data_IF_993799520514
#
_entry.id   IF_993799520514
#
_cell.length_a   1.000
_cell.length_b   1.000
_cell.length_c   1.000
_cell.angle_alpha   90.00
_cell.angle_beta   90.00
_cell.angle_gamma   90.00
#
_symmetry.space_group_name_H-M   'P 1'
#
loop_
_entity.id
_entity.type
_entity.pdbx_description
1 polymer ?
#
# COMPACT_ATOMS: atom_id res chain seq x y z
N UNK A 1 9.63 34.49 8.94
CA UNK A 1 9.49 34.14 10.43
C UNK A 1 7.82 34.18 11.04
N UNK A 2 7.57 33.01 10.83
CA UNK A 2 6.20 32.72 11.39
C UNK A 2 6.16 31.53 12.54
N UNK A 3 5.49 32.16 13.97
CA UNK A 3 5.79 31.47 15.10
C UNK A 3 4.19 30.11 15.25
N UNK A 4 5.07 28.84 15.55
CA UNK A 4 3.98 28.18 15.97
C UNK A 4 3.82 27.96 17.52
N UNK A 5 3.07 28.34 18.07
CA UNK A 5 2.31 28.14 19.14
C UNK A 5 1.31 27.28 19.28
N UNK A 6 1.82 26.17 20.17
CA UNK A 6 0.96 25.48 20.82
C UNK A 6 1.85 24.65 22.33
N UNK A 7 1.07 25.37 23.69
CA UNK A 7 1.43 24.92 24.99
C UNK A 7 0.93 23.07 25.33
N UNK A 8 1.92 22.80 25.87
CA UNK A 8 1.33 21.70 26.36
C UNK A 8 1.15 21.86 27.62
N UNK A 9 -0.15 21.70 27.86
CA UNK A 9 -1.04 20.88 28.95
C UNK A 9 -1.60 19.93 28.54
N UNK A 10 -1.42 18.61 28.72
CA UNK A 10 -2.33 17.92 28.82
C UNK A 10 -3.34 17.29 27.99
N UNK A 11 -3.45 17.98 27.00
CA UNK A 11 -4.94 17.42 26.00
C UNK A 11 -4.56 16.73 24.50
N UNK A 12 -5.32 15.69 24.10
CA UNK A 12 -5.00 15.34 22.90
C UNK A 12 -4.58 16.17 21.99
N UNK A 13 -3.81 15.82 20.84
CA UNK A 13 -3.40 16.15 19.30
C UNK A 13 -4.74 16.02 18.63
N UNK A 14 -5.23 16.76 18.20
CA UNK A 14 -6.04 16.90 16.95
C UNK A 14 -5.18 16.93 15.89
N UNK A 15 -5.52 15.87 14.77
CA UNK A 15 -4.86 16.31 13.51
C UNK A 15 -4.72 17.29 12.40
N UNK A 16 -5.13 18.58 12.72
CA UNK A 16 -5.99 19.48 11.92
C UNK A 16 -4.26 20.50 11.85
N UNK A 17 -3.75 20.01 13.18
CA UNK A 17 -2.70 21.54 12.86
C UNK A 17 -1.35 21.32 11.82
N UNK A 18 -0.96 20.55 11.66
CA UNK A 18 0.51 19.98 11.04
C UNK A 18 0.61 20.25 9.89
N UNK A 19 -0.50 19.45 9.06
CA UNK A 19 -1.31 19.31 7.77
C UNK A 19 -1.33 20.62 7.17
N UNK A 20 -1.63 21.87 7.58
CA UNK A 20 -1.97 23.36 7.00
C UNK A 20 -0.33 23.95 6.91
N UNK A 21 0.56 23.79 7.70
CA UNK A 21 2.02 24.10 8.08
C UNK A 21 2.72 23.36 6.74
N UNK A 22 2.70 22.28 6.94
CA UNK A 22 3.27 21.28 5.83
C UNK A 22 3.28 21.58 4.28
N UNK A 23 1.63 21.62 4.26
CA UNK A 23 0.97 22.49 3.14
C UNK A 23 1.52 23.79 2.59
N UNK A 24 2.01 24.85 3.49
CA UNK A 24 2.26 26.14 3.37
C UNK A 24 3.63 26.11 3.35
N UNK A 25 4.31 24.97 3.78
CA UNK A 25 6.16 24.66 3.48
C UNK A 25 6.19 24.08 1.97
N UNK A 26 5.57 23.24 1.35
CA UNK A 26 5.30 23.27 0.29
C UNK A 26 5.39 24.15 -1.01
N UNK A 27 4.16 25.01 -0.40
CA UNK A 27 3.79 25.94 -1.62
C UNK A 27 4.79 27.04 -1.62
N UNK A 28 5.91 27.44 -0.68
CA UNK A 28 6.63 28.59 -0.12
C UNK A 28 7.98 27.93 -0.89
N UNK A 29 8.33 26.68 -1.31
CA UNK A 29 9.17 25.79 -1.34
C UNK A 29 9.39 25.52 -3.05
N UNK A 30 8.06 25.08 -3.65
CA UNK A 30 8.05 24.62 -4.94
C UNK A 30 7.10 25.34 -6.04
N UNK A 31 6.90 26.74 -5.38
CA UNK A 31 6.15 27.80 -6.30
C UNK A 31 4.44 26.92 -6.03
N UNK A 32 4.06 27.88 -6.63
CA UNK A 32 2.82 27.60 -6.35
C UNK A 32 1.98 26.12 -7.61
N UNK A 33 2.55 25.81 -8.15
CA UNK A 33 2.76 24.44 -9.11
C UNK A 33 3.27 23.14 -8.35
N UNK A 34 4.14 23.44 -7.25
CA UNK A 34 4.91 22.46 -6.96
C UNK A 34 5.75 21.58 -7.40
N UNK A 35 6.36 22.60 -8.35
CA UNK A 35 8.07 22.24 -9.10
C UNK A 35 8.98 22.69 -8.59
N UNK A 36 10.24 22.19 -8.89
CA UNK A 36 11.32 22.16 -8.24
C UNK A 36 12.24 22.29 -9.62
N UNK A 37 12.84 23.51 -10.16
CA UNK A 37 12.93 23.97 -11.47
C UNK A 37 14.67 23.14 -11.63
N UNK A 38 15.20 22.40 -12.88
CA UNK A 38 16.08 21.38 -12.93
C UNK A 38 17.38 22.47 -12.63
N UNK A 39 18.18 22.00 -11.61
CA UNK A 39 18.87 22.60 -10.94
C UNK A 39 18.96 23.45 -9.93
N UNK A 40 17.93 23.94 -9.19
CA UNK A 40 17.12 24.80 -7.92
C UNK A 40 16.87 23.65 -7.04
N UNK A 41 17.98 24.33 -6.13
CA UNK A 41 18.13 24.20 -4.69
C UNK A 41 16.86 24.46 -3.43
N UNK A 42 15.99 23.98 -2.85
CA UNK A 42 15.20 24.99 -2.00
C UNK A 42 15.53 24.23 -0.51
N UNK A 43 15.70 25.11 0.46
CA UNK A 43 15.50 24.25 1.71
C UNK A 43 14.59 24.92 2.55
N UNK A 44 14.04 24.11 3.48
CA UNK A 44 12.99 24.27 4.64
C UNK A 44 14.07 23.88 5.96
N UNK A 45 13.72 24.64 6.80
CA UNK A 45 13.96 24.68 8.38
C UNK A 45 12.92 24.13 9.20
N UNK A 46 12.93 23.32 9.76
CA UNK A 46 12.22 22.30 11.23
C UNK A 46 12.71 23.26 12.30
N UNK A 47 11.61 23.90 12.62
CA UNK A 47 12.42 24.84 14.11
C UNK A 47 11.30 24.42 14.93
N UNK A 48 11.99 23.82 15.87
CA UNK A 48 11.15 23.47 17.26
C UNK A 48 11.69 23.90 18.06
N UNK A 49 10.57 25.03 18.73
CA UNK A 49 10.76 26.11 19.95
C UNK A 49 10.43 25.01 21.33
N UNK A 50 11.31 25.20 22.18
CA UNK A 50 10.76 25.04 23.59
C UNK A 50 10.35 25.97 24.17
N UNK A 51 9.14 26.27 25.29
CA UNK A 51 8.94 27.57 25.81
C UNK A 51 10.17 27.70 26.94
N UNK A 52 10.63 29.15 26.50
CA UNK A 52 11.58 29.85 27.13
C UNK A 52 11.45 29.85 28.88
N UNK A 53 10.37 28.76 29.53
CA UNK A 53 10.38 28.89 31.04
C UNK A 53 10.45 27.18 31.30
N UNK A 54 10.81 26.62 30.67
CA UNK A 54 10.86 25.18 31.26
C UNK A 54 11.74 24.97 32.01
N UNK A 55 12.09 24.50 33.06
CA UNK A 55 13.66 24.31 34.21
C UNK A 55 14.08 22.34 33.47
N UNK A 56 14.93 22.02 33.82
CA UNK A 56 15.97 20.98 33.93
C UNK A 56 15.02 19.79 33.15
N UNK A 57 13.82 19.72 33.42
CA UNK A 57 12.46 18.58 33.58
C UNK A 57 12.90 18.02 31.92
N UNK A 58 13.35 18.66 30.88
CA UNK A 58 13.75 18.37 29.32
C UNK A 58 15.01 18.15 29.43
N UNK A 59 15.97 18.64 30.42
CA UNK A 59 17.83 18.10 29.85
C UNK A 59 17.50 16.45 29.61
N UNK A 60 17.79 15.95 28.71
CA UNK A 60 18.35 14.58 28.32
C UNK A 60 16.87 13.94 27.75
N UNK A 61 15.72 15.06 27.28
CA UNK A 61 14.53 14.43 26.48
C UNK A 61 15.22 14.37 24.85
N UNK A 62 14.80 13.40 24.05
CA UNK A 62 15.37 13.19 22.67
C UNK A 62 14.00 13.86 22.23
N UNK A 63 14.15 14.69 21.03
CA UNK A 63 13.02 14.70 20.15
C UNK A 63 13.01 13.83 18.88
N UNK A 64 12.22 12.48 18.82
CA UNK A 64 11.67 12.17 17.60
C UNK A 64 11.02 12.20 17.07
N UNK A 65 11.55 12.45 15.72
CA UNK A 65 10.19 12.74 14.39
C UNK A 65 10.41 11.87 13.29
N UNK A 66 9.61 11.46 12.63
CA UNK A 66 10.08 10.53 11.89
C UNK A 66 9.48 11.76 10.32
N UNK A 67 10.74 12.20 9.70
CA UNK A 67 10.20 12.68 8.55
C UNK A 67 10.36 11.87 6.77
N UNK A 68 9.14 11.96 6.24
CA UNK A 68 9.03 11.12 5.06
C UNK A 68 9.18 11.90 3.96
N UNK A 69 10.17 12.60 3.49
CA UNK A 69 9.87 13.39 1.93
C UNK A 69 9.89 12.24 0.86
N UNK A 70 9.49 12.15 -0.10
CA UNK A 70 9.06 11.71 -1.22
C UNK A 70 9.37 12.46 -2.20
N UNK A 71 10.19 12.50 -3.41
CA UNK A 71 10.21 13.54 -4.25
C UNK A 71 10.98 12.62 -5.34
N UNK A 72 9.81 12.81 -6.33
CA UNK A 72 10.29 11.60 -7.82
C UNK A 72 10.82 12.46 -8.85
N UNK A 73 11.84 12.61 -9.28
CA UNK A 73 12.50 13.12 -10.25
C UNK A 73 12.34 12.64 -11.60
N UNK A 74 11.21 12.70 -12.30
CA UNK A 74 10.66 11.89 -13.53
C UNK A 74 10.75 12.70 -14.89
N UNK A 75 11.87 11.92 -15.79
CA UNK A 75 12.04 12.71 -17.18
C UNK A 75 11.14 12.44 -18.19
N UNK A 76 10.26 11.47 -17.39
CA UNK A 76 8.33 11.80 -17.92
C UNK A 76 8.03 13.32 -17.95
N UNK A 77 7.34 14.12 -18.64
CA UNK A 77 6.32 14.81 -18.44
C UNK A 77 4.93 14.33 -17.95
N UNK A 78 5.03 15.38 -16.53
CA UNK A 78 3.66 15.11 -15.34
C UNK A 78 2.45 15.84 -16.54
N UNK A 79 1.74 14.65 -16.06
CA UNK A 79 0.14 15.11 -16.84
C UNK A 79 -0.47 15.71 -15.76
N UNK A 80 -0.87 17.32 -16.09
CA UNK A 80 -1.63 17.49 -15.31
C UNK A 80 -3.16 18.00 -15.98
N UNK A 81 -3.61 17.49 -16.70
CA UNK A 81 -5.23 17.56 -17.15
C UNK A 81 -5.60 15.87 -17.49
N UNK A 82 -6.98 15.64 -17.56
CA UNK A 82 -7.64 14.53 -18.36
C UNK A 82 -7.54 14.57 -19.72
N UNK A 83 -7.59 16.06 -20.48
CA UNK A 83 -7.23 15.42 -22.08
C UNK A 83 -5.84 15.44 -22.76
N UNK A 84 -4.93 15.53 -22.02
CA UNK A 84 -3.35 15.36 -21.54
C UNK A 84 -3.04 13.84 -21.44
N UNK A 85 -3.88 13.49 -20.37
CA UNK A 85 -3.82 12.18 -19.99
C UNK A 85 -4.11 11.19 -20.99
N UNK A 86 -5.93 11.24 -21.64
CA UNK A 86 -5.90 10.21 -22.38
C UNK A 86 -4.89 10.10 -24.23
N UNK A 87 -4.34 11.65 -24.85
CA UNK A 87 -3.39 11.51 -25.13
C UNK A 87 -2.18 10.99 -24.74
N UNK A 88 -1.61 11.34 -23.52
CA UNK A 88 -0.53 10.17 -23.11
C UNK A 88 -0.67 9.08 -23.58
N UNK A 89 -1.81 8.30 -22.70
CA UNK A 89 -2.16 6.73 -23.07
C UNK A 89 -2.27 6.42 -24.55
N UNK A 90 -2.93 7.33 -25.50
CA UNK A 90 -3.27 6.94 -26.63
C UNK A 90 -1.33 6.43 -27.54
N UNK A 91 -0.87 7.36 -26.68
CA UNK A 91 0.52 7.52 -27.07
C UNK A 91 1.83 6.75 -26.83
N UNK A 92 1.36 6.28 -25.22
CA UNK A 92 2.18 5.34 -24.83
C UNK A 92 2.59 3.96 -25.19
N UNK A 93 4.04 3.82 -25.49
CA UNK A 93 4.11 2.31 -26.05
C UNK A 93 4.43 1.33 -24.83
N UNK A 94 4.62 0.19 -24.98
CA UNK A 94 5.01 -0.61 -23.90
C UNK A 94 6.05 -0.76 -23.20
N UNK A 95 6.33 -0.50 -21.90
CA UNK A 95 7.50 0.00 -20.92
C UNK A 95 7.32 0.99 -20.82
N UNK A 96 6.58 1.96 -21.31
CA UNK A 96 6.18 3.63 -20.69
C UNK A 96 5.83 3.66 -19.61
N UNK A 97 6.06 4.91 -18.75
CA UNK A 97 5.46 5.08 -17.73
C UNK A 97 5.25 6.48 -17.63
N UNK A 98 3.61 6.16 -17.66
CA UNK A 98 2.90 7.71 -17.50
C UNK A 98 2.80 8.07 -16.15
N UNK A 99 3.16 9.57 -16.08
CA UNK A 99 2.85 9.57 -14.85
C UNK A 99 1.62 10.93 -14.50
N UNK A 100 0.77 11.05 -13.64
CA UNK A 100 0.00 11.89 -13.55
C UNK A 100 -0.02 12.40 -12.25
N UNK A 101 -0.48 13.80 -12.21
CA UNK A 101 -0.32 14.16 -11.09
C UNK A 101 -1.60 15.63 -10.91
N UNK A 102 -2.11 15.33 -9.65
CA UNK A 102 -3.16 16.58 -9.33
C UNK A 102 -4.55 16.52 -10.24
N UNK A 103 -4.61 15.35 -10.86
CA UNK A 103 -5.90 15.13 -11.90
C UNK A 103 -7.14 14.22 -10.95
N UNK A 104 -8.50 14.96 -11.67
CA UNK A 104 -9.66 14.28 -11.34
C UNK A 104 -10.37 13.47 -12.42
N UNK A 105 -10.46 12.20 -12.97
CA UNK A 105 -10.76 11.75 -14.25
C UNK A 105 -11.71 11.17 -13.71
N UNK A 106 -13.21 11.40 -14.63
CA UNK A 106 -14.49 11.16 -14.04
C UNK A 106 -15.07 10.20 -15.69
N UNK A 107 -14.05 10.06 -16.13
CA UNK A 107 -14.51 8.31 -17.44
C UNK A 107 -13.66 7.28 -16.92
N UNK A 108 -14.48 6.10 -17.52
CA UNK A 108 -13.86 4.96 -17.16
C UNK A 108 -12.36 5.20 -17.91
N UNK A 109 -11.60 4.49 -17.18
CA UNK A 109 -9.88 4.40 -17.75
C UNK A 109 -9.59 3.02 -17.68
N UNK A 110 -9.14 2.76 -18.95
CA UNK A 110 -8.43 1.40 -19.45
C UNK A 110 -7.19 1.45 -19.57
N UNK A 111 -6.24 0.63 -19.21
CA UNK A 111 -4.91 0.28 -19.48
C UNK A 111 -5.31 -1.21 -20.26
N UNK A 112 -4.82 -0.40 -21.39
CA UNK A 112 -4.95 -1.97 -22.66
C UNK A 112 -2.81 -1.24 -23.14
N UNK A 113 -2.40 -1.21 -22.40
CA UNK A 113 -0.74 -1.62 -23.03
C UNK A 113 0.07 -1.68 -21.85
N UNK A 114 1.16 -2.59 -21.54
CA UNK A 114 2.10 -2.92 -20.61
C UNK A 114 2.65 -1.47 -20.32
N UNK A 115 2.65 -0.64 -19.35
CA UNK A 115 2.48 0.27 -18.85
C UNK A 115 2.70 0.34 -17.49
N UNK A 116 3.98 1.48 -17.18
CA UNK A 116 3.65 1.85 -15.51
C UNK A 116 2.68 3.14 -15.35
N UNK A 117 1.81 3.13 -14.74
CA UNK A 117 0.92 4.45 -14.54
C UNK A 117 0.88 4.86 -13.11
N UNK A 118 1.63 5.74 -12.91
CA UNK A 118 1.58 6.49 -11.41
C UNK A 118 0.83 7.98 -11.24
N UNK A 119 0.63 7.33 -10.51
CA UNK A 119 0.08 8.69 -9.79
C UNK A 119 0.17 9.20 -8.50
N UNK A 120 -0.10 10.52 -8.61
CA UNK A 120 0.00 11.57 -7.48
C UNK A 120 -0.89 12.78 -7.13
N UNK A 121 -2.05 12.16 -6.50
CA UNK A 121 -2.87 12.96 -6.18
C UNK A 121 -4.00 12.65 -7.32
N UNK A 122 -3.96 11.71 -8.00
CA UNK A 122 -4.30 11.16 -8.98
C UNK A 122 -6.18 10.36 -8.43
N UNK A 123 -7.00 10.72 -8.78
CA UNK A 123 -8.19 10.14 -8.69
C UNK A 123 -9.06 10.10 -10.23
N UNK A 124 -9.79 9.06 -10.06
CA UNK A 124 -10.15 8.25 -10.75
C UNK A 124 -11.65 7.53 -10.35
N UNK A 125 -12.83 9.05 -10.86
CA UNK A 125 -13.91 8.91 -10.35
C UNK A 125 -15.43 7.56 -11.12
N UNK A 126 -14.36 6.78 -11.98
CA UNK A 126 -15.20 5.70 -12.56
C UNK A 126 -14.74 4.49 -12.49
N UNK A 127 -15.09 3.55 -12.85
CA UNK A 127 -14.42 2.09 -13.17
C UNK A 127 -12.80 1.94 -13.74
N UNK A 128 -12.32 0.90 -13.01
CA UNK A 128 -10.65 1.30 -14.04
C UNK A 128 -10.58 -0.02 -14.44
N UNK A 129 -10.13 -0.37 -15.89
CA UNK A 129 -10.05 -2.00 -16.04
C UNK A 129 -8.98 -1.76 -17.05
N UNK A 130 -7.53 -2.60 -16.13
CA UNK A 130 -6.53 -3.16 -16.85
C UNK A 130 -6.47 -4.87 -17.66
N UNK A 131 -6.40 -4.59 -18.93
CA UNK A 131 -6.71 -5.66 -20.05
C UNK A 131 -4.93 -5.95 -20.39
N UNK A 132 -3.90 -5.22 -19.92
CA UNK A 132 -2.94 -5.65 -20.61
C UNK A 132 -1.53 -5.95 -19.65
N UNK A 133 -1.22 -7.11 -19.91
CA UNK A 133 -0.26 -8.01 -19.08
C UNK A 133 0.92 -7.46 -18.75
N UNK A 134 1.30 -7.27 -17.51
CA UNK A 134 2.57 -6.71 -17.08
C UNK A 134 2.12 -4.90 -17.10
N UNK A 135 0.83 -4.77 -16.80
CA UNK A 135 0.99 -3.53 -16.23
C UNK A 135 1.30 -2.92 -14.94
N UNK A 136 1.36 -2.12 -14.71
CA UNK A 136 1.81 -1.70 -13.20
C UNK A 136 1.12 -0.49 -12.91
N UNK A 137 -0.07 -0.52 -12.16
CA UNK A 137 -0.44 0.82 -11.55
C UNK A 137 0.13 1.10 -9.76
N UNK A 138 0.42 2.41 -9.81
CA UNK A 138 1.18 2.96 -8.61
C UNK A 138 0.60 4.11 -7.89
N UNK A 139 -0.01 4.07 -6.71
CA UNK A 139 -0.31 4.92 -5.98
C UNK A 139 -1.78 5.99 -6.77
N UNK A 140 -2.66 5.30 -7.75
CA UNK A 140 -3.50 5.58 -8.16
C UNK A 140 -5.12 5.88 -6.68
N UNK A 141 -5.73 6.63 -6.99
CA UNK A 141 -6.96 6.61 -6.54
C UNK A 141 -8.43 6.47 -6.84
N UNK A 142 -9.17 5.10 -6.85
CA UNK A 142 -10.41 4.75 -7.53
C UNK A 142 -11.49 5.00 -6.88
N UNK A 143 -12.28 6.08 -7.01
CA UNK A 143 -13.41 6.09 -6.18
C UNK A 143 -14.84 6.23 -6.94
N UNK A 144 -15.19 5.04 -6.94
CA UNK A 144 -16.65 5.10 -7.90
C UNK A 144 -17.85 5.27 -6.88
N UNK A 145 -18.54 6.14 -7.36
CA UNK A 145 -19.88 6.18 -6.52
C UNK A 145 -21.19 5.13 -6.89
N UNK A 146 -21.98 4.52 -5.86
CA UNK A 146 -22.51 3.81 -5.75
C UNK A 146 -24.16 3.94 -6.80
N UNK A 147 -24.21 4.83 -7.23
CA UNK A 147 -25.48 5.54 -8.08
C UNK A 147 -25.39 5.09 -9.66
N UNK A 148 -23.54 4.42 -9.83
CA UNK A 148 -22.52 4.07 -10.97
C UNK A 148 -23.08 2.61 -10.75
N UNK A 149 -23.33 1.81 -11.07
CA UNK A 149 -23.54 0.33 -11.35
C UNK A 149 -22.15 0.21 -12.44
N UNK A 150 -20.88 -0.07 -11.83
CA UNK A 150 -19.92 -0.30 -13.04
C UNK A 150 -20.43 -1.24 -14.24
N UNK A 151 -19.80 -1.20 -15.24
CA UNK A 151 -20.06 -1.93 -15.73
C UNK A 151 -19.47 -3.29 -15.97
N UNK A 152 -18.29 -3.14 -15.19
CA UNK A 152 -17.48 -4.40 -15.58
C UNK A 152 -17.76 -5.16 -13.76
N UNK A 153 -18.63 -4.58 -13.07
CA UNK A 153 -19.31 -5.23 -12.14
C UNK A 153 -18.05 -4.83 -10.45
N UNK A 154 -17.00 -4.50 -10.62
CA UNK A 154 -16.16 -3.74 -9.88
C UNK A 154 -15.54 -2.55 -10.15
N UNK A 155 -15.43 -1.37 -9.01
CA UNK A 155 -14.59 -0.29 -9.29
C UNK A 155 -13.13 -0.71 -9.93
N UNK A 156 -12.33 -1.69 -9.86
CA UNK A 156 -10.97 -1.76 -10.19
C UNK A 156 -11.17 -3.36 -11.36
N UNK A 157 -11.37 -3.40 -12.47
CA UNK A 157 -10.67 -5.04 -12.18
C UNK A 157 -9.60 -5.34 -12.84
N UNK A 158 -9.06 -6.20 -12.90
CA UNK A 158 -7.91 -7.16 -13.50
C UNK A 158 -8.01 -8.07 -14.65
N UNK A 159 -8.38 -7.73 -16.32
CA UNK A 159 -7.91 -8.88 -16.77
C UNK A 159 -6.81 -9.12 -17.60
N UNK A 160 -5.72 -9.59 -17.09
CA UNK A 160 -4.73 -9.64 -17.73
C UNK A 160 -3.45 -10.58 -16.36
N UNK A 161 -2.40 -10.78 -16.96
CA UNK A 161 -1.20 -11.68 -16.93
C UNK A 161 -0.39 -10.36 -15.68
N UNK A 162 0.14 -11.08 -14.60
CA UNK A 162 1.20 -10.38 -14.40
C UNK A 162 1.18 -9.02 -13.87
N UNK A 163 0.15 -8.63 -13.62
CA UNK A 163 -0.51 -7.25 -12.84
C UNK A 163 0.31 -6.72 -11.71
N UNK A 164 0.61 -5.52 -11.51
CA UNK A 164 1.27 -5.11 -10.04
C UNK A 164 0.19 -4.20 -9.63
N UNK A 165 -0.49 -3.79 -8.76
CA UNK A 165 -0.68 -2.64 -8.12
C UNK A 165 -0.16 -2.16 -6.25
N UNK A 166 0.68 -0.71 -6.72
CA UNK A 166 0.96 -0.71 -5.74
C UNK A 166 0.68 0.58 -5.04
N UNK A 167 0.34 0.79 -3.89
CA UNK A 167 -0.06 2.49 -3.07
C UNK A 167 -1.24 2.38 -3.82
N UNK A 168 -2.32 1.65 -4.26
CA UNK A 168 -3.49 2.16 -4.62
C UNK A 168 -4.84 1.78 -3.85
N UNK A 169 -5.46 3.01 -4.04
CA UNK A 169 -6.70 3.37 -3.40
C UNK A 169 -7.89 2.98 -4.21
N UNK A 170 -8.68 2.15 -3.34
CA UNK A 170 -9.67 2.03 -4.13
C UNK A 170 -11.27 2.81 -3.00
N UNK A 171 -11.60 3.44 -3.04
CA UNK A 171 -13.17 3.21 -2.16
C UNK A 171 -14.54 3.37 -3.24
N UNK A 172 -15.03 2.36 -3.09
CA UNK A 172 -16.52 1.91 -3.84
C UNK A 172 -17.13 2.00 -3.34
N UNK A 173 -18.02 2.82 -3.92
CA UNK A 173 -19.37 3.13 -3.14
C UNK A 173 -20.80 1.37 -2.62
N UNK A 174 -21.73 2.01 -2.19
CA UNK A 174 -22.76 0.38 -1.69
C UNK A 174 -22.62 -0.53 -3.01
N UNK A 175 -23.00 -1.80 -2.84
CA UNK A 175 -23.15 -2.56 -3.57
C UNK A 175 -21.92 -3.21 -5.01
N UNK A 176 -20.83 -1.82 -4.71
CA UNK A 176 -19.83 -2.23 -5.61
C UNK A 176 -18.56 -2.80 -4.96
N UNK A 177 -18.31 -3.97 -6.05
CA UNK A 177 -17.06 -4.47 -5.53
C UNK A 177 -16.03 -3.95 -6.01
N UNK A 178 -15.13 -3.79 -4.69
CA UNK A 178 -13.69 -2.98 -4.92
C UNK A 178 -12.88 -3.84 -5.49
N UNK A 179 -12.85 -4.80 -6.06
CA UNK A 179 -11.19 -5.10 -6.70
C UNK A 179 -11.85 -6.43 -7.18
N UNK A 180 -11.38 -6.54 -8.76
CA UNK A 180 -11.67 -8.00 -9.33
C UNK A 180 -10.69 -8.80 -9.42
N UNK A 181 -9.76 -9.32 -10.07
CA UNK A 181 -8.94 -9.91 -10.66
C UNK A 181 -9.31 -11.72 -11.30
N UNK A 182 -8.69 -11.38 -12.42
CA UNK A 182 -9.00 -12.52 -13.38
C UNK A 182 -7.66 -12.50 -14.11
N UNK A 183 -6.60 -13.51 -13.82
CA UNK A 183 -4.79 -13.55 -14.50
C UNK A 183 -4.85 -15.03 -14.78
N UNK A 184 -4.13 -15.04 -15.40
CA UNK A 184 -3.52 -16.59 -16.03
C UNK A 184 -2.27 -16.71 -15.61
N UNK A 185 -1.31 -15.85 -15.06
CA UNK A 185 -0.36 -15.95 -13.88
C UNK A 185 -0.28 -15.31 -12.94
N UNK A 186 0.50 -14.41 -12.15
CA UNK A 186 0.40 -14.00 -10.79
C UNK A 186 0.14 -12.63 -10.98
N UNK A 187 0.04 -12.24 -9.42
CA UNK A 187 -0.75 -10.92 -9.06
C UNK A 187 0.26 -10.27 -7.97
N UNK A 188 0.29 -9.11 -8.28
CA UNK A 188 1.00 -8.34 -6.91
C UNK A 188 -0.14 -7.60 -6.32
N UNK A 189 -0.46 -6.92 -5.30
CA UNK A 189 -0.94 -6.06 -4.71
C UNK A 189 -0.64 -5.84 -3.55
N UNK A 190 0.05 -4.51 -3.31
CA UNK A 190 1.13 -4.13 -2.07
C UNK A 190 0.92 -2.90 -1.87
N UNK A 191 0.80 -2.35 -0.28
CA UNK A 191 0.87 -0.86 0.13
C UNK A 191 -0.77 -0.41 -0.27
N UNK A 192 -1.79 -1.48 -0.69
CA UNK A 192 -3.48 -0.77 -1.33
C UNK A 192 -4.26 -0.54 0.28
N UNK A 193 -4.74 0.63 -0.15
CA UNK A 193 -6.20 0.74 0.84
C UNK A 193 -7.58 0.46 -0.22
N UNK A 194 -7.88 -0.60 0.26
CA UNK A 194 -8.72 -1.20 0.04
C UNK A 194 -10.47 -1.02 0.40
N UNK A 195 -11.50 0.03 0.20
CA UNK A 195 -12.31 0.00 1.04
C UNK A 195 -13.76 0.44 0.47
N UNK A 196 -14.71 0.27 0.84
CA UNK A 196 -16.09 0.10 0.47
C UNK A 196 -17.25 -0.40 1.29
N UNK A 197 -18.24 -0.46 0.73
CA UNK A 197 -19.60 -1.38 1.50
C UNK A 197 -20.07 -2.46 0.83
N UNK A 198 -19.76 -3.75 0.43
CA UNK A 198 -20.95 -4.44 -0.65
C UNK A 198 -21.01 -5.62 0.26
N UNK A 199 -22.41 -5.23 -0.13
CA UNK A 199 -23.74 -6.78 0.47
C UNK A 199 -23.48 -7.60 0.28
N UNK A 200 -24.30 -8.34 0.48
CA UNK A 200 -24.12 -10.29 0.30
C UNK A 200 -23.05 -10.88 0.39
N UNK A 201 -22.45 -11.48 -0.50
CA UNK A 201 -21.68 -13.32 -0.31
C UNK A 201 -20.83 -13.12 -1.55
N UNK A 202 -20.39 -12.00 -2.04
CA UNK A 202 -19.22 -11.68 -2.77
C UNK A 202 -17.90 -11.11 -2.02
N UNK A 203 -17.07 -11.59 -2.99
CA UNK A 203 -16.02 -11.00 -2.24
C UNK A 203 -15.28 -9.80 -2.43
N UNK A 204 -14.68 -8.93 -1.96
CA UNK A 204 -14.10 -7.66 -1.57
C UNK A 204 -12.98 -7.48 -2.30
N UNK A 205 -12.06 -8.36 -2.38
CA UNK A 205 -11.63 -8.70 -3.36
C UNK A 205 -11.11 -10.02 -3.64
N UNK A 206 -11.90 -10.41 -5.28
CA UNK A 206 -11.96 -12.08 -5.56
C UNK A 206 -10.33 -11.79 -6.41
N UNK A 207 -10.06 -12.94 -6.72
CA UNK A 207 -8.49 -12.94 -6.99
C UNK A 207 -8.62 -14.93 -7.52
N UNK A 208 -9.28 -14.54 -8.80
CA UNK A 208 -8.56 -16.22 -9.76
C UNK A 208 -7.61 -15.55 -10.76
N UNK A 209 -6.11 -16.23 -9.65
CA UNK A 209 -5.16 -15.97 -9.89
C UNK A 209 -4.31 -17.39 -10.70
N UNK A 210 -3.64 -17.57 -11.78
CA UNK A 210 -3.04 -18.75 -11.74
C UNK A 210 -1.38 -18.46 -11.56
N UNK A 211 -0.72 -18.78 -10.53
CA UNK A 211 0.28 -18.90 -10.30
C UNK A 211 0.54 -18.22 -8.62
N UNK A 212 1.78 -17.69 -8.42
CA UNK A 212 2.18 -16.90 -7.14
C UNK A 212 1.43 -15.54 -6.79
N UNK A 213 0.75 -15.53 -5.96
CA UNK A 213 0.14 -14.20 -5.87
C UNK A 213 1.43 -13.53 -5.08
N UNK A 214 1.21 -11.95 -4.41
CA UNK A 214 1.84 -11.14 -3.52
C UNK A 214 0.66 -10.30 -3.05
N UNK A 215 0.59 -10.68 -1.98
CA UNK A 215 -0.67 -10.13 -0.93
C UNK A 215 0.23 -9.22 0.00
N UNK A 216 0.63 -8.01 -0.22
CA UNK A 216 1.58 -7.53 1.08
C UNK A 216 0.82 -5.85 1.52
N UNK A 217 0.93 -5.67 3.10
CA UNK A 217 1.10 -4.08 3.51
C UNK A 217 -0.30 -3.67 3.23
N UNK A 218 -1.88 -4.29 2.86
CA UNK A 218 -2.27 -3.70 2.27
C UNK A 218 -3.27 -3.24 3.34
N UNK A 219 -4.37 -2.58 3.39
CA UNK A 219 -5.47 -2.02 4.58
C UNK A 219 -7.09 -2.90 3.93
N UNK A 220 -7.74 -3.34 3.91
CA UNK A 220 -8.88 -3.96 3.31
C UNK A 220 -9.88 -3.73 4.28
N UNK A 221 -10.62 -2.91 4.54
CA UNK A 221 -12.09 -2.27 4.73
C UNK A 221 -13.32 -2.28 4.37
N UNK A 222 -13.96 -3.38 4.75
CA UNK A 222 -15.40 -3.10 4.38
C UNK A 222 -16.36 -1.92 5.06
N UNK A 223 -15.97 -1.20 5.23
CA UNK A 223 -16.95 0.12 5.83
C UNK A 223 -18.41 -0.54 6.15
N UNK A 224 -18.14 -1.23 8.00
CA UNK A 224 -19.64 -1.40 9.01
C UNK A 224 -20.18 -0.08 8.57
N UNK A 225 -21.02 0.37 7.86
CA UNK A 225 -22.38 1.00 8.25
C UNK A 225 -23.59 0.48 8.95
N UNK A 226 -24.20 1.28 9.68
CA UNK A 226 -25.44 0.51 10.41
C UNK A 226 -26.45 0.21 9.49
N UNK A 227 -26.69 0.17 8.16
CA UNK A 227 -27.59 0.53 7.44
C UNK A 227 -27.38 -0.72 6.10
N UNK A 228 -26.45 -1.42 5.79
CA UNK A 228 -25.74 -1.64 4.51
C UNK A 228 -25.62 -3.60 4.70
N UNK A 229 -24.99 -3.31 5.67
CA UNK A 229 -24.85 -4.76 6.38
C UNK A 229 -23.19 -5.20 5.93
N UNK A 230 -22.40 -6.30 6.75
CA UNK A 230 -20.74 -6.22 6.89
C UNK A 230 -20.67 -7.20 5.17
N UNK A 231 -19.70 -6.80 4.79
CA UNK A 231 -19.18 -7.86 3.74
C UNK A 231 -18.46 -8.30 4.04
N UNK A 232 -18.66 -9.77 2.91
CA UNK A 232 -18.70 -11.09 3.48
C UNK A 232 -17.30 -11.60 3.66
N UNK A 233 -16.30 -11.77 2.51
CA UNK A 233 -15.43 -12.75 2.26
C UNK A 233 -14.04 -11.00 2.41
N UNK A 234 -13.13 -10.99 2.40
CA UNK A 234 -12.09 -9.96 2.31
C UNK A 234 -11.21 -10.29 1.11
N UNK A 235 -10.30 -11.27 1.28
CA UNK A 235 -9.54 -11.71 0.61
C UNK A 235 -10.46 -12.94 0.09
N UNK A 236 -10.61 -13.58 -1.19
CA UNK A 236 -11.20 -15.03 -2.29
C UNK A 236 -10.51 -15.26 -3.04
N UNK A 237 -9.75 -16.07 -2.90
CA UNK A 237 -9.13 -16.85 -4.24
C UNK A 237 -9.91 -18.14 -4.56
N UNK A 238 -9.88 -18.02 -6.21
CA UNK A 238 -10.91 -18.93 -6.60
C UNK A 238 -12.27 -18.86 -6.86
N UNK A 239 -13.03 -17.53 -6.76
CA UNK A 239 -14.23 -17.29 -6.28
C UNK A 239 -15.31 -18.55 -7.10
N UNK A 240 -15.51 -19.68 -6.81
CA UNK A 240 -15.75 -20.94 -7.50
C UNK A 240 -15.88 -21.74 -8.76
N UNK A 241 -14.43 -20.98 -9.26
CA UNK A 241 -13.87 -21.41 -10.35
C UNK A 241 -12.60 -22.29 -10.09
N UNK A 242 -12.57 -23.67 -10.39
CA UNK A 242 -11.77 -24.41 -10.13
C UNK A 242 -10.63 -24.79 -11.22
N UNK A 243 -10.54 -23.83 -12.76
CA UNK A 243 -9.94 -23.74 -13.50
C UNK A 243 -8.34 -22.80 -13.09
N UNK A 244 -8.72 -22.07 -12.15
CA UNK A 244 -7.87 -21.15 -11.37
C UNK A 244 -6.95 -22.12 -9.90
N UNK A 245 -5.51 -22.07 -9.65
CA UNK A 245 -5.00 -22.63 -8.85
C UNK A 245 -4.11 -21.61 -7.85
N UNK A 246 -4.02 -21.32 -6.90
CA UNK A 246 -2.86 -20.28 -6.17
C UNK A 246 -1.89 -21.41 -5.83
N UNK A 247 -0.91 -20.69 -6.97
CA UNK A 247 0.14 -21.40 -7.00
C UNK A 247 1.79 -21.21 -5.94
N UNK A 248 2.47 -22.04 -6.13
CA UNK A 248 3.22 -22.24 -4.91
C UNK A 248 3.99 -20.68 -4.83
N UNK A 249 4.92 -20.72 -3.49
CA UNK A 249 5.21 -19.14 -3.30
C UNK A 249 4.60 -18.19 -3.51
N UNK A 250 3.15 -18.25 -3.16
CA UNK A 250 2.07 -17.41 -2.42
C UNK A 250 2.50 -16.73 -1.58
N UNK A 251 2.53 -15.45 -1.18
CA UNK A 251 2.90 -14.59 0.50
C UNK A 251 1.38 -13.27 0.17
N UNK A 252 1.14 -13.83 1.27
CA UNK A 252 -0.16 -13.40 2.09
C UNK A 252 0.54 -12.44 3.47
N UNK A 253 0.99 -11.38 3.17
CA UNK A 253 1.44 -10.69 4.78
C UNK A 253 1.26 -9.32 5.23
N UNK A 254 1.61 -8.62 6.40
CA UNK A 254 1.73 -7.58 6.66
C UNK A 254 0.72 -7.03 6.68
N UNK A 255 -0.96 -7.37 6.33
CA UNK A 255 -2.32 -6.72 5.21
C UNK A 255 -3.34 -6.42 6.93
N UNK A 256 -3.93 -5.53 6.87
CA UNK A 256 -4.59 -5.42 8.31
C UNK A 256 -5.86 -5.63 7.06
N UNK A 257 -6.76 -6.65 7.94
CA UNK A 257 -8.17 -6.86 7.40
C UNK A 257 -9.44 -6.34 7.96
N UNK A 258 -10.24 -5.80 8.58
CA UNK A 258 -11.02 -5.25 9.07
C UNK A 258 -12.65 -5.15 8.71
N UNK A 259 -13.36 -5.46 9.95
CA UNK A 259 -15.19 -5.21 9.47
C UNK A 259 -15.64 -6.41 8.38
N UNK A 260 -15.20 -7.58 8.77
CA UNK A 260 -15.90 -8.53 7.41
C UNK A 260 -16.94 -9.31 8.08
N UNK A 261 -17.90 -10.07 7.99
CA UNK A 261 -19.24 -10.93 8.51
C UNK A 261 -18.46 -12.66 8.40
N UNK A 262 -17.42 -12.71 7.60
CA UNK A 262 -17.26 -14.18 7.52
C UNK A 262 -15.51 -14.65 7.29
N UNK A 263 -14.92 -14.42 6.32
CA UNK A 263 -13.49 -14.55 6.16
C UNK A 263 -12.97 -13.67 5.74
N UNK A 264 -11.42 -13.21 6.50
CA UNK A 264 -10.54 -12.54 6.15
C UNK A 264 -9.67 -12.71 5.00
N UNK A 265 -9.55 -14.52 5.16
CA UNK A 265 -8.83 -15.16 3.60
C UNK A 265 -9.16 -16.46 3.53
N UNK A 266 -9.87 -16.31 2.26
CA UNK A 266 -10.60 -17.62 2.08
C UNK A 266 -9.46 -18.07 0.81
N UNK A 267 -9.51 -19.40 0.39
CA UNK A 267 -8.54 -19.98 -0.93
C UNK A 267 -9.12 -21.40 -0.82
N UNK A 268 -10.08 -21.52 -1.94
CA UNK A 268 -10.48 -22.68 -2.17
C UNK A 268 -9.90 -23.89 -3.16
N UNK A 269 -8.39 -23.33 -3.92
CA UNK A 269 -7.57 -24.13 -4.85
C UNK A 269 -6.72 -23.99 -4.75
N UNK A 270 -5.63 -24.52 -4.09
CA UNK A 270 -4.15 -24.69 -4.24
C UNK A 270 -3.61 -25.51 -4.89
N UNK A 271 -2.97 -25.13 -5.53
CA UNK A 271 -1.88 -26.51 -6.60
C UNK A 271 -0.88 -27.01 -5.62
N UNK A 272 -0.99 -28.56 -6.37
CA UNK A 272 -0.81 -29.56 -5.48
C UNK A 272 0.83 -29.50 -5.48
N UNK A 273 1.59 -29.51 -3.70
CA UNK A 273 2.45 -29.54 -3.55
C UNK A 273 3.07 -27.29 -3.57
N UNK A 274 1.85 -26.82 -3.41
CA UNK A 274 2.34 -25.39 -3.39
C UNK A 274 2.60 -25.00 -1.86
N UNK A 275 3.32 -24.19 -1.53
CA UNK A 275 3.58 -23.45 -0.38
C UNK A 275 3.31 -22.19 -0.38
N UNK A 276 2.76 -22.14 0.85
CA UNK A 276 1.55 -20.78 0.79
C UNK A 276 1.91 -19.99 2.01
N UNK A 277 2.68 -18.90 2.61
CA UNK A 277 2.99 -18.12 3.37
C UNK A 277 1.52 -16.67 3.46
N UNK A 278 1.52 -17.01 4.94
CA UNK A 278 0.37 -16.10 5.32
C UNK A 278 1.20 -16.30 7.08
N UNK A 279 2.04 -14.79 7.02
CA UNK A 279 2.36 -14.29 8.32
C UNK A 279 1.81 -12.82 8.95
N UNK A 280 2.33 -12.48 10.00
CA UNK A 280 2.51 -10.55 10.47
C UNK A 280 0.97 -9.93 9.85
N UNK A 281 -0.01 -11.03 9.43
CA UNK A 281 -1.43 -10.20 9.26
C UNK A 281 -2.58 -10.05 10.45
N UNK A 282 -2.97 -8.82 10.54
CA UNK A 282 -3.74 -8.29 11.22
C UNK A 282 -5.53 -8.34 11.03
N UNK A 283 -6.45 -9.04 11.69
CA UNK A 283 -7.57 -9.27 12.04
C UNK A 283 -8.20 -8.73 12.69
N UNK A 284 -9.26 -7.79 12.63
CA UNK A 284 -10.12 -7.13 13.62
C UNK A 284 -11.73 -6.72 13.30
N UNK A 285 -12.64 -6.90 13.67
CA UNK A 285 -13.99 -8.18 13.17
C UNK A 285 -14.35 -8.41 12.16
N UNK A 286 -13.79 -9.45 12.06
CA UNK A 286 -13.60 -10.55 11.11
C UNK A 286 -13.98 -11.85 11.82
N UNK A 287 -15.55 -12.51 11.65
CA UNK A 287 -15.66 -13.68 12.02
C UNK A 287 -14.52 -15.07 11.72
N UNK A 288 -14.09 -15.51 10.76
CA UNK A 288 -12.60 -16.18 10.92
C UNK A 288 -11.49 -15.18 9.69
N UNK A 289 -10.14 -15.54 10.79
CA UNK A 289 -9.20 -15.08 9.84
C UNK A 289 -8.66 -15.65 8.63
N UNK A 290 -8.72 -17.04 8.71
CA UNK A 290 -8.85 -17.93 7.48
C UNK A 290 -9.59 -18.96 6.82
N UNK A 291 -9.76 -19.05 6.04
CA UNK A 291 -10.64 -20.75 5.72
C UNK A 291 -9.70 -21.16 4.30
N UNK A 292 -9.39 -22.30 4.41
CA UNK A 292 -8.86 -23.09 3.17
C UNK A 292 -9.95 -24.11 3.04
N UNK A 293 -10.48 -24.13 2.04
CA UNK A 293 -10.81 -25.18 1.12
C UNK A 293 -10.32 -25.86 0.31
N UNK A 294 -10.14 -26.96 -0.33
CA UNK A 294 -9.66 -27.60 -1.40
C UNK A 294 -11.21 -28.84 -2.07
N UNK A 295 -11.31 -28.00 -3.42
CA UNK A 295 -11.97 -28.86 -3.97
C UNK A 295 -11.58 -30.01 -4.39
N UNK A 296 -11.65 -31.50 -3.79
CA UNK A 296 -11.14 -32.43 -3.69
C UNK A 296 -11.01 -32.88 -5.40
N UNK A 297 -9.24 -32.55 -5.73
CA UNK A 297 -8.66 -32.79 -7.03
C UNK A 297 -8.79 -34.47 -6.83
N UNK A 298 -9.11 -34.84 -7.31
CA UNK A 298 -9.21 -36.47 -7.46
C UNK A 298 -8.62 -37.57 -6.55
N UNK A 299 -9.56 -38.36 -5.51
CA UNK A 299 -9.31 -39.31 -5.03
C UNK A 299 -9.08 -40.31 -6.20
N UNK A 300 -7.97 -40.45 -6.89
CA UNK A 300 -7.46 -41.93 -7.24
C UNK A 300 -7.41 -43.13 -5.85
N UNK A 301 -7.82 -43.60 -6.01
CA UNK A 301 -7.85 -44.31 -4.71
C UNK A 301 -6.46 -44.81 -4.48
N UNK A 302 -5.94 -44.52 -3.48
CA UNK A 302 -5.16 -45.24 -2.30
C UNK A 302 -5.59 -44.80 -0.97
N UNK A 303 -6.16 -45.78 -0.12
CA UNK A 303 -6.68 -45.98 1.31
C UNK A 303 -6.35 -44.89 1.93
N UNK A 304 -7.30 -44.01 2.80
CA UNK A 304 -8.00 -43.85 3.99
C UNK A 304 -6.65 -43.49 4.86
N UNK A 305 -6.51 -42.19 5.00
CA UNK A 305 -6.67 -40.60 5.82
C UNK A 305 -7.61 -39.74 6.07
N UNK A 306 -8.06 -39.18 7.19
CA UNK A 306 -9.07 -38.59 7.15
C UNK A 306 -8.57 -37.19 7.70
N UNK A 307 -9.41 -36.29 6.54
CA UNK A 307 -9.22 -34.94 6.19
C UNK A 307 -9.43 -34.59 8.09
N UNK A 308 -8.45 -33.38 8.76
CA UNK A 308 -8.92 -32.96 9.86
C UNK A 308 -9.15 -31.99 9.54
N UNK A 309 -10.29 -30.72 9.88
CA UNK A 309 -9.97 -29.85 10.05
C UNK A 309 -9.28 -28.89 10.81
N UNK A 310 -8.33 -28.42 10.93
CA UNK A 310 -7.68 -27.46 11.58
C UNK A 310 -8.71 -26.27 11.76
N UNK A 311 -9.76 -26.33 12.93
CA UNK A 311 -10.32 -25.04 13.21
C UNK A 311 -9.33 -24.73 14.47
N UNK A 312 -8.70 -23.37 14.58
CA UNK A 312 -7.96 -23.32 15.47
C UNK A 312 -9.07 -22.71 16.73
N UNK A 313 -9.32 -23.14 17.36
CA UNK A 313 -9.80 -22.86 18.70
C UNK A 313 -9.26 -22.14 19.70
N UNK A 314 -9.54 -21.17 20.51
CA UNK A 314 -8.44 -20.43 21.13
C UNK A 314 -7.97 -21.28 22.08
N UNK A 315 -6.82 -21.32 22.83
CA UNK A 315 -6.56 -22.07 23.88
C UNK A 315 -6.21 -20.90 24.93
N UNK A 316 -6.77 -21.33 25.98
CA UNK A 316 -6.86 -21.26 27.92
C UNK A 316 -5.73 -22.53 28.02
N UNK A 317 -4.48 -21.32 28.41
CA UNK A 317 -4.05 -22.37 29.90
C UNK A 317 -2.34 -23.20 28.97
N UNK A 318 -1.29 -22.96 28.52
CA UNK A 318 -0.50 -23.41 28.74
C UNK A 318 -0.12 -25.13 28.48
N UNK A 319 0.52 -25.72 27.16
CA UNK A 319 1.71 -26.25 27.67
C UNK A 319 2.23 -26.34 26.08
N UNK A 320 3.86 -26.46 26.36
CA UNK A 320 4.63 -25.90 24.69
C UNK A 320 4.23 -27.35 23.74
N UNK A 321 4.60 -27.04 22.43
CA UNK A 321 5.82 -27.94 21.86
C UNK A 321 6.42 -27.25 20.40
N UNK A 322 7.58 -27.26 20.69
CA UNK A 322 9.38 -27.06 19.74
C UNK A 322 8.77 -26.08 18.49
N UNK A 323 9.58 -24.82 18.60
CA UNK A 323 9.78 -24.45 17.85
C UNK A 323 11.23 -24.49 17.43
N UNK A 324 11.99 -24.68 16.83
CA UNK A 324 13.19 -25.13 16.34
C UNK A 324 14.27 -23.30 16.41
N UNK A 325 14.97 -23.61 17.82
CA UNK A 325 15.36 -22.65 17.92
C UNK A 325 17.03 -22.76 16.92
N UNK A 326 17.17 -21.83 16.32
CA UNK A 326 18.86 -21.15 15.33
C UNK A 326 19.57 -20.65 16.70
N UNK A 327 20.85 -21.42 16.49
CA UNK A 327 21.43 -20.59 18.02
C UNK A 327 21.97 -19.25 17.83
N UNK A 328 21.81 -18.39 18.45
CA UNK A 328 22.68 -16.81 18.55
C UNK A 328 23.31 -16.83 20.25
N UNK A 329 23.89 -16.54 20.33
CA UNK A 329 24.81 -16.61 21.58
C UNK A 329 25.03 -15.07 21.84
N UNK A 330 24.38 -14.88 23.05
CA UNK A 330 24.96 -13.73 24.23
C UNK A 330 25.99 -13.20 23.75
N UNK A 331 26.26 -11.68 23.38
CA UNK A 331 27.38 -10.89 24.22
C UNK A 331 27.29 -9.52 24.36
N UNK A 332 27.34 -9.14 25.59
CA UNK A 332 27.20 -8.03 26.66
C UNK A 332 27.46 -6.98 26.07
N UNK A 333 26.67 -6.07 26.56
CA UNK A 333 26.59 -4.25 26.20
C UNK A 333 28.38 -3.77 26.90
N UNK A 334 28.45 -3.06 25.48
CA UNK A 334 29.74 -2.43 25.43
C UNK A 334 29.54 -1.30 24.26
N UNK A 335 28.94 0.33 24.76
CA UNK A 335 29.16 1.53 24.04
C UNK A 335 30.37 1.62 23.65
N UNK A 336 30.32 2.27 21.68
CA UNK A 336 31.44 2.57 20.96
C UNK A 336 30.42 3.56 20.32
N UNK A 337 30.44 5.20 19.85
CA UNK A 337 30.16 5.80 19.15
C UNK A 337 31.16 5.27 18.19
N UNK A 338 30.43 5.37 16.64
CA UNK A 338 30.77 5.76 15.47
C UNK A 338 30.24 6.56 14.32
N UNK A 339 30.49 7.84 14.33
CA UNK A 339 29.77 8.61 13.56
C UNK A 339 30.32 8.37 11.79
N UNK A 340 29.00 7.71 10.96
CA UNK A 340 28.88 7.67 9.49
C UNK A 340 28.85 9.12 8.51
N UNK A 341 29.75 9.86 8.12
CA UNK A 341 29.30 10.55 7.30
C UNK A 341 29.52 9.98 5.77
N UNK A 342 28.38 10.03 5.51
CA UNK A 342 28.22 9.89 3.92
C UNK A 342 28.36 11.25 3.30
N UNK A 343 29.65 11.37 2.50
CA UNK A 343 29.99 12.68 1.63
C UNK A 343 29.17 12.23 0.01
N UNK A 344 27.95 12.38 -0.77
CA UNK A 344 28.14 12.05 -2.48
C UNK A 344 28.80 13.07 -2.50
N UNK A 345 29.96 12.83 -3.52
CA UNK A 345 31.16 13.38 -4.14
C UNK A 345 30.29 13.38 -5.34
N UNK A 346 29.98 14.35 -5.33
CA UNK A 346 29.58 14.81 -7.43
C UNK A 346 31.18 15.43 -7.34
N UNK A 347 31.40 15.02 -8.46
CA UNK A 347 32.67 15.63 -9.34
C UNK A 347 31.48 16.56 -10.37
N UNK A 348 32.41 17.32 -10.46
CA UNK A 348 33.00 18.71 -11.45
C UNK A 348 33.18 19.56 -10.87
N UNK A 349 34.66 19.80 -11.56
CA UNK A 349 35.41 21.02 -11.58
C UNK A 349 35.10 22.33 -10.58
N UNK A 350 35.86 22.57 -9.60
CA UNK A 350 36.13 23.86 -9.11
C UNK A 350 37.57 24.28 -8.54
N UNK A 351 37.99 25.46 -9.11
CA UNK A 351 39.52 26.09 -9.02
C UNK A 351 39.63 26.52 -7.60
N UNK A 352 40.91 25.20 -6.83
CA UNK A 352 41.55 26.12 -5.84
C UNK A 352 41.69 27.53 -5.59
N UNK A 353 41.09 28.13 -4.70
CA UNK A 353 41.60 29.56 -3.89
C UNK A 353 41.64 29.19 -2.13
N UNK A 354 43.23 28.53 -1.57
CA UNK A 354 43.10 28.65 -0.55
C UNK A 354 43.15 29.73 -0.04
N UNK A 355 42.27 30.03 0.65
CA UNK A 355 42.46 31.11 1.99
C UNK A 355 42.28 30.54 3.42
N UNK A 356 44.17 30.87 3.51
CA UNK A 356 44.15 30.30 5.31
C UNK A 356 44.01 31.68 6.22
N UNK A 357 43.07 31.20 7.40
CA UNK A 357 42.58 31.91 8.50
C UNK A 357 43.82 31.36 9.63
N UNK A 358 44.81 32.33 10.12
CA UNK A 358 45.42 32.21 10.97
C UNK A 358 44.61 32.91 12.37
N UNK A 359 44.38 32.84 13.28
CA UNK A 359 43.79 33.50 14.55
C UNK A 359 45.20 34.45 14.63
N UNK A 360 44.77 35.39 15.36
CA UNK A 360 45.94 36.52 16.07
C UNK A 360 44.66 37.21 17.01
N UNK A 361 44.49 37.29 17.92
CA UNK A 361 44.98 37.36 19.15
C UNK A 361 44.46 36.55 19.88
#
# INVERSE_FOLDING_TARGET
MLNVYKTATGAEVTEGTLLGTLAYLAGNAYGNDGTLAVGASETFDIVIEMPGTVGDEYQNCGVTFDLCVTATQTDASIITSADELDTALGQASEGDTVVVSDVTYTQELTIDKAITLAGYNFTVEAPVSVTADNAVIENVTVSVSGTTRAASGAALTVNAAGVTLEGVVVDAGAGIQPVSVTSTEGFTMQGCTIGGNLSGTNAFVALNVNGAAVIEDNVLDGKADAESGISYNALEFCVSNTAYSVGDGTVISGNTIRNFSNNGINIYCIQDGAVISVEGNVFENVSNAMRLWTSAVNRSRSSSRASRSISAATPRTERSCRIIRGIRRRMTARSMFMRMRMRTQTAEHSTRIRKIFRPSA
#
